data_IF_995083958857
#
_entry.id   IF_995083958857
#
_cell.length_a   1.000
_cell.length_b   1.000
_cell.length_c   1.000
_cell.angle_alpha   90.00
_cell.angle_beta   90.00
_cell.angle_gamma   90.00
#
_symmetry.space_group_name_H-M   'P 1'
#
loop_
_entity.id
_entity.type
_entity.pdbx_description
1 polymer ?
#
# COMPACT_ATOMS: atom_id res chain seq x y z
N UNK A 1 28.58 14.55 28.09
CA UNK A 1 27.18 13.68 28.10
C UNK A 1 25.73 14.30 27.61
N UNK A 2 25.78 15.78 27.29
CA UNK A 2 24.60 16.57 26.96
C UNK A 2 24.00 16.88 25.72
N UNK A 3 24.97 16.03 24.78
CA UNK A 3 24.82 16.23 23.72
C UNK A 3 24.20 15.13 22.75
N UNK A 4 24.31 13.39 23.46
CA UNK A 4 23.94 12.01 22.87
C UNK A 4 22.38 12.04 23.49
N UNK A 5 21.78 12.75 24.58
CA UNK A 5 20.57 13.07 24.91
C UNK A 5 19.69 13.35 23.75
N UNK A 6 19.73 14.51 23.54
CA UNK A 6 19.30 15.04 21.85
C UNK A 6 19.12 13.53 20.83
N UNK A 7 20.11 13.90 20.38
CA UNK A 7 20.42 12.76 18.71
C UNK A 7 19.77 11.21 19.24
N UNK A 8 19.71 10.96 21.03
CA UNK A 8 18.44 9.87 20.90
C UNK A 8 17.06 9.80 20.62
N UNK A 9 16.51 11.35 21.60
CA UNK A 9 15.65 11.73 20.82
C UNK A 9 15.17 11.68 19.14
N UNK A 10 15.99 12.47 19.13
CA UNK A 10 15.53 12.61 17.28
C UNK A 10 15.45 11.13 17.01
N UNK A 11 16.36 10.32 17.03
CA UNK A 11 16.10 8.74 16.59
C UNK A 11 15.16 8.15 16.56
N UNK A 12 14.82 8.25 18.08
CA UNK A 12 13.51 7.26 18.44
C UNK A 12 12.24 8.17 17.98
N UNK A 13 12.22 9.40 17.37
CA UNK A 13 10.91 10.19 16.47
C UNK A 13 10.82 9.67 15.21
N UNK A 14 12.60 9.76 14.28
CA UNK A 14 12.78 9.22 12.96
C UNK A 14 12.22 7.74 13.30
N UNK A 15 12.52 6.78 14.36
CA UNK A 15 11.86 5.43 13.85
C UNK A 15 10.23 5.19 14.03
N UNK A 16 9.66 6.36 14.92
CA UNK A 16 8.00 6.34 15.07
C UNK A 16 7.61 6.76 13.73
N UNK A 17 8.28 7.71 13.40
CA UNK A 17 8.07 8.07 12.07
C UNK A 17 7.87 7.60 11.26
N UNK A 18 8.96 6.32 11.07
CA UNK A 18 9.10 6.05 10.06
C UNK A 18 8.34 4.33 9.96
N UNK A 19 7.73 4.09 10.96
CA UNK A 19 6.96 2.96 11.38
C UNK A 19 5.69 3.37 11.01
N UNK A 20 5.28 4.36 11.42
CA UNK A 20 3.28 4.82 10.96
C UNK A 20 3.74 5.43 9.29
N UNK A 21 4.79 6.14 8.86
CA UNK A 21 3.93 6.87 8.35
C UNK A 21 4.95 5.93 6.71
N UNK A 22 5.10 5.04 6.35
CA UNK A 22 5.26 4.50 5.42
C UNK A 22 4.73 3.08 4.86
N UNK A 23 3.61 3.09 5.27
CA UNK A 23 2.56 2.21 4.46
C UNK A 23 1.65 3.09 3.21
N UNK A 24 2.03 3.18 2.42
CA UNK A 24 1.17 4.09 2.00
C UNK A 24 -0.49 3.23 2.16
N UNK A 25 -1.85 4.25 2.81
CA UNK A 25 -3.05 3.05 3.06
C UNK A 25 -3.20 3.04 1.75
N UNK A 26 -2.84 3.63 0.28
CA UNK A 26 -3.35 3.37 -0.96
C UNK A 26 -2.77 1.92 -1.04
N UNK A 27 -1.38 1.88 -0.71
CA UNK A 27 -0.93 0.52 -0.79
C UNK A 27 -1.25 -1.03 -0.73
N UNK A 28 -2.33 -0.83 0.72
CA UNK A 28 -3.04 -1.65 1.39
C UNK A 28 -4.14 -1.86 0.33
N UNK A 29 -4.87 -0.69 0.03
CA UNK A 29 -6.32 -1.15 -0.30
C UNK A 29 -5.82 -1.48 -1.73
N UNK A 30 -5.15 -1.35 -2.29
CA UNK A 30 -4.74 -1.43 -4.01
C UNK A 30 -4.34 -2.82 -3.44
N UNK A 31 -3.77 -3.25 -3.05
CA UNK A 31 -3.18 -4.43 -2.92
C UNK A 31 -4.32 -5.99 -2.58
N UNK A 32 -5.33 -5.39 -1.26
CA UNK A 32 -6.66 -6.11 -1.55
C UNK A 32 -7.57 -5.53 -2.47
N UNK A 33 -7.49 -4.66 -3.71
CA UNK A 33 -8.11 -4.90 -4.71
C UNK A 33 -7.61 -5.79 -5.60
N UNK A 34 -6.36 -6.21 -5.56
CA UNK A 34 -5.60 -6.45 -6.86
C UNK A 34 -6.16 -8.26 -6.19
N UNK A 35 -6.11 -8.62 -4.81
CA UNK A 35 -6.17 -10.11 -4.78
C UNK A 35 -7.60 -10.27 -5.00
N UNK A 36 -8.48 -9.19 -4.64
CA UNK A 36 -9.90 -9.82 -5.20
C UNK A 36 -10.04 -9.62 -6.65
N UNK A 37 -9.31 -9.10 -7.24
CA UNK A 37 -9.29 -9.12 -8.56
C UNK A 37 -9.18 -10.68 -9.61
N UNK A 38 -7.88 -11.11 -8.45
CA UNK A 38 -7.46 -12.47 -9.05
C UNK A 38 -8.71 -13.35 -8.39
N UNK A 39 -9.07 -13.02 -7.59
CA UNK A 39 -10.03 -14.54 -7.22
C UNK A 39 -11.52 -14.15 -8.14
N UNK A 40 -11.80 -13.22 -8.59
CA UNK A 40 -12.63 -13.29 -9.12
C UNK A 40 -12.33 -13.81 -10.43
N UNK A 41 -10.74 -13.72 -10.95
CA UNK A 41 -10.62 -14.07 -12.23
C UNK A 41 -10.28 -16.04 -11.76
N UNK A 42 -10.15 -15.89 -10.85
CA UNK A 42 -9.81 -17.57 -10.51
C UNK A 42 -11.39 -18.58 -10.80
N UNK A 43 -12.43 -17.82 -10.24
CA UNK A 43 -13.40 -18.16 -9.90
C UNK A 43 -14.56 -18.18 -11.68
N UNK A 44 -13.34 -17.51 -12.48
CA UNK A 44 -14.31 -17.74 -13.77
C UNK A 44 -14.89 -16.13 -13.60
N UNK A 45 -14.73 -14.86 -12.76
CA UNK A 45 -15.92 -13.65 -12.94
C UNK A 45 -15.03 -12.99 -13.45
N UNK A 46 -14.72 -12.94 -14.86
CA UNK A 46 -13.56 -11.87 -15.27
C UNK A 46 -14.34 -10.70 -15.61
N UNK A 47 -15.80 -10.41 -15.47
CA UNK A 47 -16.23 -9.11 -15.87
C UNK A 47 -15.79 -8.14 -14.18
N UNK A 48 -16.41 -9.04 -12.76
CA UNK A 48 -15.88 -8.39 -11.77
C UNK A 48 -14.06 -8.15 -11.43
N UNK A 49 -13.29 -9.20 -12.23
CA UNK A 49 -12.22 -8.81 -11.99
C UNK A 49 -11.78 -7.63 -12.51
N UNK A 50 -12.13 -7.49 -14.08
CA UNK A 50 -11.87 -6.10 -14.24
C UNK A 50 -12.73 -4.71 -13.67
N UNK A 51 -13.56 -5.05 -13.21
CA UNK A 51 -14.03 -3.70 -12.02
C UNK A 51 -13.25 -3.74 -11.25
N UNK A 52 -12.60 -4.78 -10.35
CA UNK A 52 -11.83 -4.14 -9.00
C UNK A 52 -10.02 -3.98 -9.54
N UNK A 53 -9.95 -4.43 -11.05
CA UNK A 53 -8.73 -3.94 -11.59
C UNK A 53 -8.75 -2.61 -12.17
N UNK A 54 -9.64 -2.03 -12.56
CA UNK A 54 -9.97 -0.61 -13.06
C UNK A 54 -10.01 0.46 -11.79
N UNK A 55 -10.43 -0.31 -10.11
CA UNK A 55 -10.72 0.57 -9.15
C UNK A 55 -8.69 0.82 -8.62
N UNK A 56 -8.07 -0.31 -8.78
CA UNK A 56 -6.38 -0.28 -9.28
C UNK A 56 -5.63 0.89 -9.46
N UNK A 57 -6.62 0.49 -11.10
CA UNK A 57 -5.89 1.91 -11.61
C UNK A 57 -6.62 3.34 -11.12
N UNK A 58 -7.44 3.36 -10.95
CA UNK A 58 -7.72 4.95 -10.15
C UNK A 58 -6.80 5.33 -9.21
N UNK A 59 -6.63 4.43 -8.47
CA UNK A 59 -5.83 4.69 -7.30
C UNK A 59 -4.17 4.85 -7.93
N UNK A 60 -3.81 4.09 -8.65
CA UNK A 60 -2.46 4.30 -9.08
C UNK A 60 -2.93 3.62 -10.53
N UNK A 61 -2.76 4.89 -11.27
CA UNK A 61 -2.48 4.59 -12.88
C UNK A 61 -1.61 3.99 -13.52
N UNK A 62 -0.22 3.81 -12.57
CA UNK A 62 0.88 3.39 -13.21
C UNK A 62 0.97 1.70 -12.65
N UNK A 63 0.29 1.75 -11.89
CA UNK A 63 0.34 -0.37 -11.51
C UNK A 63 0.11 -1.25 -12.49
N UNK A 64 0.92 -1.77 -12.52
CA UNK A 64 1.63 -3.01 -13.34
C UNK A 64 1.16 -4.03 -13.04
N UNK A 65 -0.03 -4.17 -12.19
CA UNK A 65 -0.31 -5.57 -12.22
C UNK A 65 -2.04 -5.49 -12.64
N UNK A 66 -2.48 -3.98 -12.91
CA UNK A 66 -4.19 -3.76 -13.44
C UNK A 66 -4.26 -3.67 -14.73
N UNK A 67 -2.89 -3.78 -15.61
CA UNK A 67 -2.42 -3.40 -17.47
C UNK A 67 -2.48 -4.95 -17.85
#
# INVERSE_FOLDING_TARGET
>A
MRRYVWVVLIVFVVSIVSLGILHPAGATEVQKLIDKGFKYFELGQYQKAVDEFKQVIKIDPNNAIAY
#
